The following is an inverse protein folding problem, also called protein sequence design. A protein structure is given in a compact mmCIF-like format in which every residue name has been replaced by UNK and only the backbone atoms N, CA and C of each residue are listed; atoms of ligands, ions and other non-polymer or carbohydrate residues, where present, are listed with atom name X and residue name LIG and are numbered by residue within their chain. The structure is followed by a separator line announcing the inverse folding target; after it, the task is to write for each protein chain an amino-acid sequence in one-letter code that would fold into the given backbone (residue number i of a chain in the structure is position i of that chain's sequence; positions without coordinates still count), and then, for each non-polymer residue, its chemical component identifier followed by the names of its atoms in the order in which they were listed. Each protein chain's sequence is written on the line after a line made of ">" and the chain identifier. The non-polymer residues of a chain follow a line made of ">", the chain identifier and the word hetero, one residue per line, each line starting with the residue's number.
data_IF_420609266446
#
_entry.id   IF_420609266446
#
_cell.length_a   1.000
_cell.length_b   1.000
_cell.length_c   1.000
_cell.angle_alpha   90.00
_cell.angle_beta   90.00
_cell.angle_gamma   90.00
#
_symmetry.space_group_name_H-M   'P 1'
#
loop_
_entity.id
_entity.type
_entity.pdbx_description
1 polymer ?
#
# COMPACT_ATOMS: atom_id res chain seq x y z
N UNK A 1 -68.02 41.65 38.00
CA UNK A 1 -66.98 42.72 37.47
C UNK A 1 -65.31 42.11 37.36
N UNK A 2 -64.61 41.35 36.66
CA UNK A 2 -63.66 41.10 36.65
C UNK A 2 -62.47 41.86 35.91
N UNK A 3 -61.56 42.64 36.19
CA UNK A 3 -60.57 43.10 35.30
C UNK A 3 -59.53 42.50 34.83
N UNK A 4 -59.20 42.60 33.76
CA UNK A 4 -58.49 42.17 32.59
C UNK A 4 -57.50 42.89 32.70
N UNK A 5 -56.52 42.63 33.17
CA UNK A 5 -54.89 43.09 33.05
C UNK A 5 -53.77 42.50 31.78
N UNK A 6 -53.81 42.86 30.73
CA UNK A 6 -53.44 42.65 29.49
C UNK A 6 -51.87 43.12 29.46
N UNK A 7 -50.94 41.89 29.52
CA UNK A 7 -48.98 42.19 29.86
C UNK A 7 -48.57 42.35 28.23
N UNK A 8 -48.54 43.62 27.66
CA UNK A 8 -47.50 43.21 26.53
C UNK A 8 -46.47 43.07 26.88
N UNK A 9 -45.24 42.15 26.11
CA UNK A 9 -44.43 41.69 26.27
C UNK A 9 -43.55 42.04 25.56
N UNK A 10 -42.58 43.38 25.72
CA UNK A 10 -41.97 43.69 24.11
C UNK A 10 -40.45 43.17 24.12
N UNK A 11 -40.17 42.10 23.57
CA UNK A 11 -39.05 41.26 23.11
C UNK A 11 -38.29 42.09 22.22
N UNK A 12 -36.87 42.92 23.13
CA UNK A 12 -36.30 43.86 22.18
C UNK A 12 -34.68 42.96 21.52
N UNK A 13 -34.97 42.98 20.03
CA UNK A 13 -34.01 42.02 19.51
C UNK A 13 -32.46 42.40 19.64
N UNK A 14 -31.93 41.96 20.61
CA UNK A 14 -30.64 42.73 20.45
C UNK A 14 -29.93 41.94 19.33
N UNK A 15 -29.46 42.23 18.44
CA UNK A 15 -28.61 42.71 17.46
C UNK A 15 -26.89 41.70 18.17
N UNK A 16 -26.85 40.53 17.83
CA UNK A 16 -25.34 40.12 18.38
C UNK A 16 -24.81 39.89 16.50
N UNK A 17 -23.62 40.57 16.72
CA UNK A 17 -23.26 40.98 15.65
C UNK A 17 -22.30 39.06 15.22
N UNK A 18 -22.86 38.82 14.09
CA UNK A 18 -22.36 38.06 13.83
C UNK A 18 -20.64 38.16 13.26
N UNK A 19 -19.69 37.20 13.52
CA UNK A 19 -18.25 37.71 12.54
C UNK A 19 -19.24 37.11 11.21
N UNK A 20 -18.35 37.66 10.17
CA UNK A 20 -18.09 37.78 8.98
C UNK A 20 -17.17 36.10 8.98
N UNK A 21 -18.30 35.74 8.59
CA UNK A 21 -16.90 33.70 7.84
C UNK A 21 -16.98 34.17 6.28
N UNK A 22 -15.98 34.45 6.06
CA UNK A 22 -15.46 35.06 4.98
C UNK A 22 -13.74 35.11 5.42
N UNK A 23 -13.13 34.15 6.23
CA UNK A 23 -11.62 34.21 6.46
C UNK A 23 -11.00 33.15 6.73
N UNK A 24 -10.80 32.33 5.50
CA UNK A 24 -10.29 31.05 4.68
C UNK A 24 -9.03 31.27 4.01
N UNK A 25 -8.86 32.67 3.69
CA UNK A 25 -7.66 32.69 2.28
C UNK A 25 -6.92 33.95 2.76
N UNK A 26 -7.31 34.56 3.38
CA UNK A 26 -5.76 35.60 3.91
C UNK A 26 -5.36 35.31 4.07
N UNK A 27 -3.71 34.81 3.24
CA UNK A 27 -2.28 34.82 3.49
C UNK A 27 -2.19 36.22 4.32
N UNK A 28 -0.83 36.24 5.40
CA UNK A 28 -0.24 37.13 5.80
C UNK A 28 0.03 38.08 5.49
N UNK A 29 0.46 39.30 5.53
CA UNK A 29 1.11 40.17 4.18
C UNK A 29 2.20 40.67 5.18
N UNK A 30 3.41 40.64 4.88
CA UNK A 30 4.75 41.11 5.47
C UNK A 30 5.80 41.93 4.46
N UNK A 31 6.32 42.78 4.98
CA UNK A 31 7.65 43.45 4.22
C UNK A 31 8.77 43.07 5.00
N UNK A 32 9.62 42.32 4.43
CA UNK A 32 10.66 41.66 5.05
C UNK A 32 12.24 42.74 4.07
N UNK A 33 12.69 43.01 4.72
CA UNK A 33 14.34 43.29 4.26
C UNK A 33 15.56 42.12 4.58
N UNK A 34 16.25 42.43 3.73
CA UNK A 34 17.68 41.40 3.82
C UNK A 34 18.74 42.28 3.10
N UNK A 35 20.15 41.78 3.67
CA UNK A 35 21.18 42.12 2.92
C UNK A 35 22.26 40.86 2.98
N UNK A 36 22.89 40.90 1.41
CA UNK A 36 24.00 40.05 1.38
C UNK A 36 25.25 40.35 1.13
N UNK A 37 26.17 40.47 1.57
CA UNK A 37 27.80 40.43 0.74
C UNK A 37 27.97 39.45 0.44
N UNK A 38 28.51 39.54 -0.97
CA UNK A 38 29.08 38.91 -1.59
C UNK A 38 30.31 38.13 -1.77
N UNK A 39 30.62 36.84 -1.56
CA UNK A 39 31.42 36.47 -1.05
C UNK A 39 32.67 35.55 -2.35
N UNK A 40 34.00 35.50 -1.95
CA UNK A 40 34.73 35.17 -3.45
C UNK A 40 34.06 34.12 -4.50
N UNK A 41 33.56 32.90 -3.65
CA UNK A 41 33.12 31.98 -4.60
C UNK A 41 31.47 32.22 -5.32
N UNK A 42 31.09 33.69 -4.87
CA UNK A 42 29.45 33.91 -5.45
C UNK A 42 29.72 34.63 -7.00
N UNK A 43 28.76 34.48 -8.02
CA UNK A 43 28.37 34.87 -9.13
C UNK A 43 27.45 35.83 -8.51
N UNK A 44 27.21 36.92 -9.59
CA UNK A 44 26.52 37.96 -9.06
C UNK A 44 25.25 37.67 -9.01
N UNK A 45 24.57 36.80 -10.14
CA UNK A 45 23.11 36.04 -9.94
C UNK A 45 22.91 35.33 -8.50
N UNK A 46 24.20 34.58 -8.28
CA UNK A 46 24.19 33.49 -7.18
C UNK A 46 23.50 34.38 -6.07
N UNK A 47 24.77 35.42 -5.75
CA UNK A 47 23.97 36.76 -4.51
C UNK A 47 22.92 37.58 -4.69
N UNK A 48 22.39 37.33 -5.74
CA UNK A 48 20.74 38.01 -5.73
C UNK A 48 19.88 37.08 -5.52
N UNK A 49 19.86 36.07 -5.94
CA UNK A 49 19.31 34.80 -5.56
C UNK A 49 19.40 34.52 -4.05
N UNK A 50 20.73 34.55 -3.24
CA UNK A 50 20.79 34.65 -2.18
C UNK A 50 20.01 35.44 -1.14
N UNK A 51 20.37 36.94 -1.67
CA UNK A 51 19.71 38.43 -0.64
C UNK A 51 17.83 37.97 -0.93
N UNK A 52 17.61 37.39 -2.14
CA UNK A 52 15.94 36.94 -2.21
C UNK A 52 15.22 36.41 -1.33
N UNK A 53 16.45 35.20 -1.21
CA UNK A 53 15.52 34.22 -0.53
C UNK A 53 15.77 34.19 1.00
N UNK A 54 16.92 35.04 1.05
CA UNK A 54 16.75 35.72 2.81
C UNK A 54 16.07 36.71 3.19
N UNK A 55 15.42 37.23 2.43
CA UNK A 55 14.33 38.34 2.57
C UNK A 55 13.37 37.66 2.60
N UNK A 56 12.56 36.51 1.72
CA UNK A 56 11.63 35.29 1.58
C UNK A 56 11.57 34.59 3.31
N UNK A 57 12.61 34.16 3.53
CA UNK A 57 12.72 33.58 5.19
C UNK A 57 12.51 34.05 6.02
N UNK A 58 12.80 35.25 6.20
CA UNK A 58 12.42 36.60 6.96
C UNK A 58 11.25 36.96 6.73
N UNK A 59 10.37 37.20 5.79
CA UNK A 59 9.22 37.04 5.95
C UNK A 59 8.20 35.87 6.54
N UNK A 60 8.61 35.08 6.20
CA UNK A 60 7.71 33.76 6.73
C UNK A 60 8.09 33.64 8.49
N UNK A 61 9.29 34.19 8.71
CA UNK A 61 9.74 34.34 10.04
C UNK A 61 8.71 34.64 11.11
N UNK A 62 8.68 36.25 10.35
CA UNK A 62 7.72 37.54 10.87
C UNK A 62 6.04 37.08 10.73
N UNK A 63 6.25 36.33 9.77
CA UNK A 63 4.61 35.96 9.77
C UNK A 63 4.20 35.09 10.83
N UNK A 64 4.95 34.40 11.49
CA UNK A 64 5.31 33.95 12.67
C UNK A 64 5.49 31.81 12.92
N UNK A 65 6.01 31.74 12.07
CA UNK A 65 7.08 30.38 11.96
C UNK A 65 8.15 30.78 12.66
N UNK A 66 9.04 30.40 13.68
CA UNK A 66 9.98 30.21 13.23
C UNK A 66 10.54 28.85 12.98
N UNK A 67 11.89 29.04 12.01
CA UNK A 67 11.80 28.35 11.03
C UNK A 67 13.33 27.52 11.72
N UNK A 68 13.77 28.12 12.76
CA UNK A 68 15.00 28.01 13.54
C UNK A 68 15.90 26.75 13.62
N UNK A 69 14.64 25.73 14.27
CA UNK A 69 14.68 24.19 14.78
C UNK A 69 14.92 23.50 13.40
N UNK A 70 14.54 23.85 12.01
CA UNK A 70 14.67 23.18 10.30
C UNK A 70 16.25 23.41 10.04
N UNK A 71 17.03 24.20 11.18
CA UNK A 71 18.48 24.54 10.28
C UNK A 71 19.42 24.11 11.18
N UNK A 72 19.54 22.93 11.63
CA UNK A 72 20.97 22.29 12.30
C UNK A 72 21.29 20.82 11.73
N UNK A 73 21.50 21.35 10.28
CA UNK A 73 22.28 20.40 9.59
C UNK A 73 23.29 20.47 8.56
N UNK A 74 24.67 20.68 8.95
CA UNK A 74 25.53 20.69 7.84
C UNK A 74 26.32 22.00 7.90
N UNK A 75 27.11 22.21 9.65
CA UNK A 75 28.32 23.28 9.15
C UNK A 75 29.27 21.99 9.85
N UNK A 76 29.63 20.82 9.23
CA UNK A 76 30.94 20.66 9.56
C UNK A 76 31.87 20.42 7.98
N UNK A 77 32.99 21.21 8.40
CA UNK A 77 34.32 20.96 7.84
C UNK A 77 34.68 22.32 6.81
N UNK A 78 34.44 23.27 7.06
CA UNK A 78 35.38 23.77 6.48
C UNK A 78 35.67 25.81 7.25
N UNK A 79 36.58 26.01 7.74
CA UNK A 79 36.62 27.74 8.35
C UNK A 79 36.94 28.73 7.48
N UNK A 80 35.91 28.72 6.60
CA UNK A 80 35.61 30.15 5.62
C UNK A 80 34.57 29.47 4.84
N UNK A 81 33.27 30.32 5.15
CA UNK A 81 32.09 30.15 4.46
C UNK A 81 31.48 28.72 3.63
N UNK A 82 29.99 29.21 4.03
CA UNK A 82 28.70 28.72 2.91
C UNK A 82 27.87 28.60 4.12
N UNK A 83 26.68 29.48 4.20
CA UNK A 83 25.51 28.73 4.32
C UNK A 83 24.80 28.91 3.33
N UNK A 84 24.65 27.34 3.09
CA UNK A 84 24.13 26.07 1.90
C UNK A 84 22.75 26.00 2.65
N UNK A 85 21.71 26.39 2.25
CA UNK A 85 20.52 26.43 2.31
C UNK A 85 19.73 24.80 2.00
N UNK A 86 19.37 23.76 3.12
CA UNK A 86 19.10 22.82 2.78
C UNK A 86 18.16 22.36 1.99
N UNK A 87 17.90 21.39 0.66
CA UNK A 87 16.51 21.29 0.14
C UNK A 87 15.41 21.22 0.53
N UNK A 88 15.04 20.81 2.00
CA UNK A 88 14.22 20.81 2.51
C UNK A 88 13.82 22.88 2.94
N UNK A 89 14.97 23.45 3.59
CA UNK A 89 14.52 24.79 3.81
C UNK A 89 14.11 25.65 2.51
N UNK A 90 14.50 25.45 1.42
CA UNK A 90 14.16 25.99 -0.19
C UNK A 90 12.35 25.60 -0.53
N UNK A 91 12.48 24.34 -0.31
CA UNK A 91 10.92 23.91 -0.46
C UNK A 91 10.02 24.21 0.41
N UNK A 92 10.16 24.15 1.87
CA UNK A 92 9.41 25.18 2.70
C UNK A 92 9.11 26.41 2.53
N UNK A 93 10.57 27.33 2.06
CA UNK A 93 9.85 28.80 1.98
C UNK A 93 9.30 29.05 0.72
N UNK A 94 9.88 27.83 -0.30
CA UNK A 94 8.36 28.13 -1.30
C UNK A 94 7.82 27.94 -1.42
N UNK A 95 6.91 26.75 -0.38
CA UNK A 95 5.95 25.87 -0.34
C UNK A 95 4.80 26.97 0.55
N UNK A 96 6.23 28.11 1.32
CA UNK A 96 4.96 29.10 2.47
C UNK A 96 4.68 30.39 1.85
N UNK A 97 5.07 30.65 0.88
CA UNK A 97 5.05 32.14 -0.08
C UNK A 97 4.56 31.96 -0.98
N UNK A 98 2.92 32.32 -1.11
CA UNK A 98 2.25 32.81 -2.10
C UNK A 98 2.25 33.23 -3.13
N UNK A 99 2.89 34.84 -3.09
CA UNK A 99 3.26 35.86 -4.13
C UNK A 99 4.39 36.69 -3.52
N UNK A 100 5.64 36.81 -3.73
CA UNK A 100 6.46 37.99 -3.59
C UNK A 100 6.69 39.32 -4.93
N UNK A 101 6.69 40.36 -4.10
CA UNK A 101 6.95 41.60 -4.82
C UNK A 101 8.01 42.26 -4.44
N UNK A 102 9.18 42.81 -5.08
CA UNK A 102 9.93 43.46 -4.54
C UNK A 102 9.97 44.97 -4.84
N UNK A 103 10.10 45.36 -3.55
CA UNK A 103 9.60 47.39 -3.47
C UNK A 103 11.17 47.68 -4.00
N UNK A 104 12.43 47.09 -3.33
CA UNK A 104 13.50 48.05 -3.32
C UNK A 104 14.31 46.87 -3.35
N UNK A 105 15.73 47.54 -4.48
CA UNK A 105 16.78 46.61 -4.65
C UNK A 105 17.57 47.94 -5.06
N UNK A 106 18.33 47.86 -3.96
CA UNK A 106 20.03 48.34 -3.66
C UNK A 106 21.42 47.82 -4.06
N UNK A 107 22.13 48.35 -4.67
CA UNK A 107 23.74 47.74 -4.31
C UNK A 107 24.95 48.39 -3.95
N UNK A 108 25.48 48.21 -3.10
CA UNK A 108 26.21 49.45 -2.42
C UNK A 108 27.89 48.77 -2.36
N UNK A 109 29.00 48.88 -1.60
CA UNK A 109 29.95 48.51 -1.40
C UNK A 109 30.28 48.87 -0.43
N UNK A 110 30.61 47.59 0.77
CA UNK A 110 31.27 47.78 1.84
C UNK A 110 32.79 46.65 1.70
N UNK A 111 34.21 47.67 2.23
CA UNK A 111 35.64 47.26 1.99
C UNK A 111 35.59 46.54 0.66
N UNK A 112 35.32 47.39 -0.11
CA UNK A 112 35.75 46.49 -1.61
C UNK A 112 34.45 45.26 -2.18
N UNK A 113 33.70 44.84 -1.30
CA UNK A 113 33.06 43.75 -1.02
C UNK A 113 31.51 44.47 -1.95
N UNK A 114 30.74 44.17 -2.60
CA UNK A 114 29.38 44.18 -3.05
C UNK A 114 28.44 43.56 -2.54
N UNK A 115 27.91 44.38 -1.89
CA UNK A 115 26.46 44.45 -0.61
C UNK A 115 25.54 44.37 -1.71
N UNK A 116 24.78 43.27 -1.76
CA UNK A 116 23.06 43.30 -2.25
C UNK A 116 22.03 43.90 -0.36
N UNK A 117 21.15 44.46 -1.08
CA UNK A 117 20.20 44.56 -0.78
C UNK A 117 18.66 44.46 -1.11
N UNK A 118 17.51 44.18 -1.21
CA UNK A 118 16.69 44.24 -1.06
C UNK A 118 15.17 44.16 0.17
N UNK A 119 14.18 44.95 -0.75
CA UNK A 119 12.96 45.01 0.04
C UNK A 119 12.12 44.03 -0.39
N UNK A 120 11.09 43.24 0.46
CA UNK A 120 10.08 42.86 -0.65
C UNK A 120 8.98 42.87 0.14
N UNK A 121 7.83 42.62 -0.62
CA UNK A 121 6.59 42.45 -0.24
C UNK A 121 6.14 40.90 0.06
N UNK A 122 5.56 39.76 1.24
CA UNK A 122 5.37 38.51 0.30
C UNK A 122 3.97 38.18 0.99
N UNK A 123 3.00 37.28 0.25
CA UNK A 123 1.89 36.81 1.01
C UNK A 123 2.24 35.16 1.48
N UNK A 124 2.40 35.49 3.15
CA UNK A 124 2.91 33.91 3.84
C UNK A 124 0.51 33.24 4.06
N UNK A 125 1.20 31.76 3.65
CA UNK A 125 -0.10 31.13 4.04
C UNK A 125 0.39 30.32 5.35
N UNK A 126 0.20 31.04 6.29
CA UNK A 126 0.39 30.70 8.15
C UNK A 126 -0.20 29.62 8.26
N UNK A 127 -1.43 29.21 7.86
CA UNK A 127 -2.08 27.98 7.86
C UNK A 127 -1.56 26.78 7.35
N UNK A 128 -1.82 26.68 6.65
CA UNK A 128 -0.97 25.48 5.31
C UNK A 128 0.66 25.89 5.39
N UNK A 129 1.07 26.14 6.39
CA UNK A 129 2.39 26.34 6.50
C UNK A 129 2.41 24.99 7.64
N UNK A 130 2.11 24.97 8.70
CA UNK A 130 2.06 24.00 9.53
C UNK A 130 1.90 22.80 9.08
N UNK A 131 1.05 22.35 8.08
CA UNK A 131 0.60 20.78 7.60
C UNK A 131 1.63 20.26 6.66
N UNK A 132 2.13 21.82 5.89
CA UNK A 132 3.28 21.20 4.87
C UNK A 132 4.60 20.93 5.13
N UNK A 133 5.25 21.49 7.06
CA UNK A 133 6.50 21.40 7.72
C UNK A 133 6.22 19.65 8.34
N UNK A 134 5.07 19.54 8.84
CA UNK A 134 4.17 18.39 8.86
C UNK A 134 4.71 17.16 8.04
N UNK A 135 4.11 17.36 6.91
CA UNK A 135 4.29 16.81 5.89
C UNK A 135 5.55 16.39 5.41
N UNK A 136 6.64 17.37 5.25
CA UNK A 136 7.79 17.09 4.83
C UNK A 136 8.89 16.51 5.77
N UNK A 137 8.27 16.73 7.04
CA UNK A 137 8.88 15.59 7.97
C UNK A 137 8.19 14.11 7.82
N UNK A 138 7.32 14.09 7.57
CA UNK A 138 6.94 12.58 7.55
C UNK A 138 7.47 12.10 7.02
N UNK A 139 7.86 13.04 5.86
CA UNK A 139 8.37 12.16 4.49
C UNK A 139 10.03 11.94 4.70
N UNK A 140 10.45 12.83 5.19
CA UNK A 140 11.73 12.62 5.19
C UNK A 140 12.55 11.77 6.16
N UNK A 141 11.65 11.69 7.41
CA UNK A 141 11.96 9.94 7.89
C UNK A 141 11.22 8.79 7.75
N UNK A 142 10.61 9.12 6.48
CA UNK A 142 10.14 7.84 5.67
C UNK A 142 11.60 7.23 5.28
N UNK A 143 11.74 8.14 4.48
CA UNK A 143 12.97 8.14 2.89
C UNK A 143 14.07 7.37 4.05
N UNK A 144 14.23 8.20 5.23
CA UNK A 144 15.46 7.51 5.88
C UNK A 144 15.25 6.19 6.48
N UNK A 145 14.30 5.72 7.32
CA UNK A 145 13.81 4.45 7.25
C UNK A 145 13.98 3.52 6.19
N UNK A 146 13.53 3.86 4.70
CA UNK A 146 13.36 2.97 3.48
C UNK A 146 15.03 3.16 3.08
N UNK A 147 15.94 3.82 3.40
CA UNK A 147 17.11 3.74 3.08
C UNK A 147 18.10 2.43 4.52
N UNK A 148 17.28 2.57 5.30
CA UNK A 148 17.68 1.80 6.50
C UNK A 148 17.49 0.43 6.28
N UNK A 149 16.06 0.25 5.39
CA UNK A 149 15.31 -1.33 5.39
C UNK A 149 16.36 -1.67 4.03
N UNK A 150 16.21 -1.06 3.26
CA UNK A 150 17.38 -1.52 1.91
C UNK A 150 19.03 -1.94 2.54
N UNK A 151 19.56 -1.14 3.60
CA UNK A 151 20.81 -1.60 3.79
C UNK A 151 20.79 -2.98 4.56
N UNK A 152 20.03 -3.37 5.41
CA UNK A 152 19.86 -4.27 6.70
C UNK A 152 19.13 -5.52 5.00
N UNK A 153 18.38 -5.44 4.23
CA UNK A 153 17.84 -5.73 3.29
C UNK A 153 19.06 -6.58 2.68
N UNK A 154 19.93 -5.71 2.34
CA UNK A 154 20.80 -5.67 1.48
C UNK A 154 22.16 -7.48 2.22
N UNK A 155 22.52 -6.51 3.35
CA UNK A 155 23.19 -7.37 4.41
C UNK A 155 22.59 -8.46 5.22
N UNK A 156 20.53 -8.90 5.14
CA UNK A 156 20.31 -10.40 4.91
C UNK A 156 20.46 -11.00 3.92
N UNK A 157 20.64 -10.48 2.68
CA UNK A 157 20.75 -11.06 1.33
C UNK A 157 22.29 -11.54 1.33
N UNK A 158 23.05 -11.02 2.04
CA UNK A 158 24.71 -11.40 2.38
C UNK A 158 25.00 -12.57 2.75
N UNK A 159 23.95 -12.23 3.75
CA UNK A 159 24.64 -13.58 4.83
C UNK A 159 23.84 -14.57 4.56
N UNK A 160 22.71 -14.24 4.37
CA UNK A 160 21.66 -15.69 3.33
C UNK A 160 23.25 -16.42 2.11
N UNK A 161 23.88 -15.79 2.07
CA UNK A 161 24.56 -16.17 0.55
C UNK A 161 25.79 -16.61 1.11
N UNK A 162 26.19 -16.24 2.07
CA UNK A 162 27.40 -16.83 2.78
C UNK A 162 27.11 -17.89 3.89
N UNK A 163 25.58 -17.95 4.20
CA UNK A 163 24.97 -19.63 4.65
C UNK A 163 24.95 -20.48 3.54
N UNK A 164 24.50 -20.21 2.57
CA UNK A 164 24.12 -21.15 1.36
C UNK A 164 25.43 -21.49 0.98
N UNK A 165 26.56 -21.14 1.21
CA UNK A 165 28.05 -21.42 0.65
C UNK A 165 28.55 -22.65 1.51
N UNK A 166 28.54 -24.06 0.85
CA UNK A 166 28.49 -24.94 1.74
C UNK A 166 30.41 -25.09 2.42
N UNK A 167 30.21 -24.84 3.22
CA UNK A 167 32.07 -25.11 4.23
C UNK A 167 32.70 -25.71 3.60
N UNK A 168 33.59 -25.08 2.73
CA UNK A 168 34.75 -25.86 2.30
C UNK A 168 35.68 -26.31 3.20
N UNK A 169 35.57 -27.27 3.07
CA UNK A 169 36.87 -28.45 4.45
C UNK A 169 36.15 -29.20 5.01
N UNK A 170 34.85 -29.21 5.70
CA UNK A 170 34.12 -30.15 6.38
C UNK A 170 33.75 -31.30 5.56
N UNK A 171 34.71 -32.30 5.68
CA UNK A 171 34.02 -33.52 5.18
C UNK A 171 32.77 -34.21 6.35
N UNK A 172 31.09 -33.67 5.85
CA UNK A 172 29.95 -34.17 6.66
C UNK A 172 30.30 -35.91 6.34
N UNK A 173 31.05 -36.32 7.76
CA UNK A 173 30.76 -37.63 8.14
C UNK A 173 29.26 -37.71 8.12
N UNK A 174 28.94 -38.34 6.65
CA UNK A 174 27.16 -38.68 7.07
C UNK A 174 27.20 -39.81 7.94
N UNK A 175 26.70 -39.47 9.12
CA UNK A 175 26.57 -40.56 10.22
C UNK A 175 25.10 -41.03 9.35
N UNK A 176 24.89 -42.01 8.57
CA UNK A 176 23.74 -42.46 8.41
C UNK A 176 22.68 -42.00 9.58
N UNK A 177 21.61 -41.86 9.21
CA UNK A 177 20.72 -41.98 10.43
C UNK A 177 20.15 -43.42 10.23
N UNK A 178 20.72 -44.35 10.85
CA UNK A 178 20.61 -45.75 10.82
C UNK A 178 18.99 -45.64 10.42
N UNK A 179 18.64 -46.65 9.08
CA UNK A 179 17.44 -47.17 9.11
C UNK A 179 16.63 -46.37 7.33
N UNK A 180 17.11 -45.30 6.68
CA UNK A 180 16.62 -45.29 5.67
C UNK A 180 17.01 -46.01 4.47
N UNK A 181 15.99 -46.67 3.55
CA UNK A 181 16.39 -47.30 2.36
C UNK A 181 17.15 -47.01 1.37
N UNK A 182 17.96 -47.61 0.48
CA UNK A 182 19.27 -46.86 -0.51
C UNK A 182 18.08 -46.33 -1.57
N UNK A 183 16.35 -46.28 -1.68
CA UNK A 183 15.78 -46.06 -2.46
C UNK A 183 14.97 -44.76 -2.49
N UNK A 184 15.02 -44.41 -1.27
CA UNK A 184 14.56 -43.17 -0.25
C UNK A 184 15.80 -42.33 -0.11
N UNK A 185 16.79 -42.71 -0.39
CA UNK A 185 17.82 -41.56 -0.39
C UNK A 185 17.97 -41.84 -1.72
N UNK A 186 17.69 -42.40 -2.71
CA UNK A 186 17.90 -41.87 -4.26
C UNK A 186 16.70 -41.03 -4.52
N UNK A 187 15.50 -41.29 -4.34
CA UNK A 187 14.64 -40.62 -3.94
C UNK A 187 14.81 -38.97 -3.80
N UNK A 188 15.37 -39.01 -2.61
CA UNK A 188 15.67 -37.58 -1.94
C UNK A 188 16.82 -36.45 -3.45
N UNK A 189 17.49 -37.48 -3.52
CA UNK A 189 18.75 -36.77 -4.32
C UNK A 189 18.07 -36.39 -5.85
N UNK A 190 17.30 -37.21 -6.32
CA UNK A 190 16.26 -36.59 -7.68
C UNK A 190 15.54 -35.88 -7.32
N UNK A 191 15.22 -35.65 -6.49
CA UNK A 191 13.74 -34.53 -5.83
C UNK A 191 14.80 -33.13 -5.81
N UNK A 192 15.98 -33.49 -5.13
CA UNK A 192 16.75 -31.78 -4.76
C UNK A 192 16.75 -31.85 -6.71
N UNK A 193 17.59 -32.74 -7.42
CA UNK A 193 17.68 -31.93 -8.53
C UNK A 193 16.41 -31.93 -8.89
N UNK A 194 14.99 -32.33 -9.24
CA UNK A 194 14.28 -31.86 -9.47
C UNK A 194 13.77 -30.01 -9.23
N UNK A 195 13.99 -29.75 -7.65
CA UNK A 195 13.76 -28.59 -7.42
C UNK A 195 14.73 -27.37 -8.04
N UNK A 196 15.88 -27.26 -8.21
CA UNK A 196 16.75 -26.69 -9.18
C UNK A 196 16.66 -26.39 -10.66
N UNK A 197 16.11 -27.73 -11.07
CA UNK A 197 16.01 -27.97 -12.88
C UNK A 197 14.54 -26.79 -13.22
N UNK A 198 14.74 -26.12 -13.92
CA UNK A 198 13.67 -24.63 -14.32
C UNK A 198 13.11 -25.31 -15.83
N UNK A 199 13.45 -26.82 -16.04
CA UNK A 199 12.61 -27.19 -16.99
C UNK A 199 12.22 -28.03 -16.88
N UNK A 200 11.06 -28.12 -16.72
CA UNK A 200 9.24 -28.54 -16.41
C UNK A 200 9.44 -29.88 -17.09
N UNK A 201 9.95 -30.21 -18.13
CA UNK A 201 9.77 -31.68 -18.49
C UNK A 201 10.80 -32.63 -17.67
N UNK A 202 11.67 -32.04 -17.35
CA UNK A 202 13.14 -32.61 -16.62
C UNK A 202 13.02 -32.75 -15.43
N UNK A 203 11.60 -31.68 -14.74
CA UNK A 203 11.60 -31.86 -13.26
C UNK A 203 10.53 -33.07 -12.84
N UNK A 204 9.57 -33.15 -13.79
CA UNK A 204 8.46 -34.53 -14.22
C UNK A 204 9.17 -35.96 -14.33
N UNK A 205 10.70 -35.43 -15.20
CA UNK A 205 11.03 -36.69 -15.29
C UNK A 205 11.81 -37.46 -14.14
N UNK A 206 12.72 -35.92 -13.38
CA UNK A 206 12.86 -37.01 -12.24
C UNK A 206 12.18 -36.91 -11.15
N UNK A 207 11.39 -35.99 -10.68
CA UNK A 207 9.78 -36.63 -9.69
C UNK A 207 8.98 -37.92 -10.01
N UNK A 208 9.00 -38.52 -11.29
CA UNK A 208 8.73 -39.88 -11.98
C UNK A 208 9.81 -40.91 -11.61
N UNK A 209 10.99 -40.58 -11.62
CA UNK A 209 12.05 -41.42 -10.98
C UNK A 209 12.49 -41.86 -9.96
N UNK A 210 11.93 -40.68 -9.07
CA UNK A 210 12.14 -40.83 -7.16
C UNK A 210 10.77 -41.67 -7.18
N UNK A 211 9.68 -41.09 -7.33
CA UNK A 211 8.19 -42.31 -7.39
C UNK A 211 8.88 -43.52 -7.60
N UNK A 212 9.66 -44.09 -8.69
CA UNK A 212 9.99 -45.22 -8.69
C UNK A 212 10.95 -45.88 -7.71
N UNK A 213 11.58 -44.85 -7.52
CA UNK A 213 12.61 -45.59 -6.62
C UNK A 213 12.07 -45.21 -4.72
N UNK A 214 11.39 -44.72 -4.45
CA UNK A 214 10.28 -44.48 -3.06
C UNK A 214 8.97 -44.17 -3.68
N UNK A 215 8.44 -45.23 -3.66
CA UNK A 215 6.97 -45.14 -3.86
C UNK A 215 5.99 -44.61 -2.52
N UNK A 216 6.27 -44.64 -1.77
CA UNK A 216 5.96 -43.78 -0.62
C UNK A 216 6.32 -42.43 -0.85
N UNK A 217 6.92 -41.90 -1.41
CA UNK A 217 7.58 -40.34 -1.53
C UNK A 217 6.37 -39.21 -1.79
N UNK A 218 5.62 -38.67 -0.70
CA UNK A 218 4.59 -37.59 -0.82
C UNK A 218 5.58 -36.38 -1.71
N UNK A 219 6.41 -35.72 -1.02
CA UNK A 219 6.96 -35.14 -1.84
C UNK A 219 7.06 -35.02 -3.67
N UNK A 220 7.31 -35.90 -3.93
CA UNK A 220 7.60 -36.58 -5.54
C UNK A 220 6.11 -36.29 -6.05
N UNK A 221 5.22 -36.80 -5.64
CA UNK A 221 3.93 -36.79 -6.16
C UNK A 221 3.20 -35.14 -5.77
N UNK A 222 3.37 -34.16 -5.16
CA UNK A 222 3.34 -32.97 -5.12
C UNK A 222 4.19 -31.94 -5.99
N UNK A 223 5.46 -32.35 -5.95
CA UNK A 223 6.74 -31.92 -7.32
C UNK A 223 6.03 -31.76 -8.79
N UNK A 224 5.60 -33.40 -8.85
CA UNK A 224 4.76 -33.54 -10.21
C UNK A 224 3.83 -32.75 -10.53
N UNK A 225 2.57 -32.94 -9.06
CA UNK A 225 1.24 -32.30 -9.30
C UNK A 225 1.58 -30.57 -9.86
N UNK A 226 1.93 -30.16 -8.90
CA UNK A 226 2.22 -28.70 -9.30
C UNK A 226 3.37 -28.40 -10.50
N UNK A 227 4.01 -29.23 -11.38
CA UNK A 227 4.94 -28.79 -12.39
C UNK A 227 3.42 -29.20 -13.33
N UNK A 228 2.59 -29.74 -13.11
CA UNK A 228 1.87 -30.67 -13.94
C UNK A 228 0.74 -29.07 -14.47
N UNK A 229 0.20 -28.62 -13.16
CA UNK A 229 -0.67 -27.21 -12.73
C UNK A 229 -0.05 -26.43 -13.35
N UNK A 230 1.40 -26.12 -13.88
CA UNK A 230 2.32 -24.96 -14.10
C UNK A 230 1.75 -25.10 -15.71
N UNK A 231 2.37 -26.16 -16.36
CA UNK A 231 1.47 -26.95 -17.96
C UNK A 231 0.43 -26.07 -17.65
N UNK A 232 -0.54 -26.70 -17.46
CA UNK A 232 -1.95 -26.29 -17.40
C UNK A 232 -2.15 -24.51 -17.65
N UNK A 233 -0.97 -24.09 -16.50
CA UNK A 233 -1.42 -22.41 -16.45
C UNK A 233 -0.83 -21.65 -17.95
N UNK A 234 0.16 -22.50 -18.15
CA UNK A 234 0.98 -22.15 -19.57
C UNK A 234 -0.03 -22.07 -20.65
N UNK A 235 -0.72 -23.63 -20.96
CA UNK A 235 -1.07 -24.00 -22.22
C UNK A 235 -3.04 -23.29 -22.13
N UNK A 236 -3.14 -22.85 -20.33
CA UNK A 236 -4.11 -21.80 -20.85
C UNK A 236 -3.64 -20.61 -21.37
N UNK A 237 -2.56 -20.01 -20.86
CA UNK A 237 -2.52 -18.81 -21.08
C UNK A 237 -2.32 -18.53 -22.75
N UNK A 238 -1.65 -19.87 -23.49
CA UNK A 238 -1.50 -20.00 -25.04
C UNK A 238 -3.09 -20.10 -25.90
N UNK A 239 -4.14 -20.27 -24.94
CA UNK A 239 -5.41 -20.48 -25.82
C UNK A 239 -5.16 -21.73 -26.56
N UNK A 240 -4.44 -22.49 -25.72
CA UNK A 240 -4.42 -24.25 -26.15
C UNK A 240 -5.84 -24.67 -25.96
N UNK A 241 -5.82 -25.36 -27.11
CA UNK A 241 -7.28 -26.24 -27.32
C UNK A 241 -7.88 -26.85 -25.67
N UNK A 242 -8.44 -27.24 -25.22
CA UNK A 242 -8.92 -27.49 -24.06
C UNK A 242 -8.02 -29.40 -23.66
N UNK A 243 -8.08 -29.77 -25.00
CA UNK A 243 -7.36 -31.34 -24.41
C UNK A 243 -6.41 -31.09 -24.74
N UNK A 244 -5.30 -30.52 -25.02
CA UNK A 244 -3.98 -30.14 -24.12
C UNK A 244 -3.50 -29.95 -22.80
N UNK A 245 -4.60 -29.06 -22.44
CA UNK A 245 -4.78 -28.99 -20.75
C UNK A 245 -5.03 -29.79 -19.88
N UNK A 246 -5.84 -30.46 -20.72
CA UNK A 246 -7.11 -31.65 -19.57
C UNK A 246 -6.34 -33.18 -19.18
N UNK A 247 -5.28 -33.52 -20.41
CA UNK A 247 -4.32 -34.23 -19.71
C UNK A 247 -3.81 -34.39 -18.58
N UNK A 248 -2.81 -32.80 -18.46
CA UNK A 248 -1.83 -32.71 -17.72
C UNK A 248 -3.42 -31.72 -16.19
N UNK A 249 -4.39 -31.58 -16.12
CA UNK A 249 -4.82 -31.56 -15.27
C UNK A 249 -5.69 -33.04 -14.81
N UNK A 250 -5.53 -33.49 -15.03
CA UNK A 250 -6.18 -34.83 -14.52
C UNK A 250 -4.78 -36.34 -14.12
N UNK A 251 -3.52 -35.55 -14.73
CA UNK A 251 -2.30 -36.29 -13.88
C UNK A 251 -1.97 -35.47 -12.95
N UNK A 252 -1.91 -34.09 -12.56
CA UNK A 252 -1.88 -33.09 -11.46
C UNK A 252 -2.70 -33.67 -10.18
N UNK A 253 -4.32 -34.24 -10.64
CA UNK A 253 -5.45 -34.41 -9.57
C UNK A 253 -4.77 -36.02 -8.94
N UNK A 254 -4.56 -36.62 -10.05
CA UNK A 254 -4.39 -38.21 -9.52
C UNK A 254 -2.82 -37.78 -8.46
N UNK A 255 -2.09 -37.02 -8.74
CA UNK A 255 -0.42 -37.13 -8.18
C UNK A 255 -1.11 -36.18 -6.85
N UNK A 256 -1.78 -35.46 -6.65
CA UNK A 256 -2.14 -34.20 -5.38
C UNK A 256 -3.40 -35.51 -4.57
N UNK A 257 -4.24 -36.23 -5.04
CA UNK A 257 -4.64 -37.10 -4.71
C UNK A 257 -4.24 -38.52 -3.61
N UNK A 258 -2.93 -38.72 -4.99
CA UNK A 258 -1.90 -39.74 -3.87
C UNK A 258 -0.93 -38.95 -3.13
N UNK A 259 -0.73 -37.79 -2.99
CA UNK A 259 0.20 -37.56 -2.02
C UNK A 259 -0.79 -37.21 -0.83
N UNK A 260 -1.98 -36.49 -1.00
CA UNK A 260 -3.03 -36.58 0.13
C UNK A 260 -2.94 -37.98 0.97
N UNK A 261 -3.51 -39.00 -0.02
CA UNK A 261 -3.50 -40.39 0.40
C UNK A 261 -2.18 -41.17 1.62
N UNK A 262 -0.79 -40.58 0.94
CA UNK A 262 -0.17 -40.95 1.45
C UNK A 262 0.52 -40.47 2.72
N UNK A 263 -0.04 -38.55 2.41
CA UNK A 263 0.29 -38.29 3.87
C UNK A 263 -0.67 -36.93 4.17
N UNK A 264 -1.64 -37.73 4.79
CA UNK A 264 -2.79 -36.40 5.14
C UNK A 264 -2.56 -35.48 5.87
N UNK A 265 -1.71 -35.28 6.53
CA UNK A 265 -1.12 -34.12 7.65
C UNK A 265 -0.29 -33.06 6.22
N UNK A 266 0.23 -33.60 4.96
CA UNK A 266 0.39 -32.62 4.17
C UNK A 266 0.14 -31.57 3.82
N UNK A 267 0.42 -30.50 4.17
CA UNK A 267 -0.32 -28.85 3.59
C UNK A 267 -0.53 -29.06 2.19
N UNK A 268 0.55 -29.09 1.46
CA UNK A 268 0.80 -28.72 0.19
C UNK A 268 0.06 -30.17 -0.42
N UNK A 269 0.25 -31.19 -0.08
CA UNK A 269 -1.40 -31.94 -0.92
C UNK A 269 -2.42 -31.48 -0.98
N UNK A 270 -2.82 -31.06 -0.05
CA UNK A 270 -4.39 -30.06 0.36
C UNK A 270 -3.99 -29.38 -0.69
N UNK A 271 -3.16 -28.41 -0.37
CA UNK A 271 -3.32 -27.03 -1.17
C UNK A 271 -3.70 -27.40 -2.76
N UNK A 272 -2.56 -28.32 -2.99
CA UNK A 272 -2.30 -28.54 -4.75
C UNK A 272 -3.77 -29.35 -5.12
N UNK A 273 -4.62 -30.04 -4.12
CA UNK A 273 -6.00 -31.04 -4.39
C UNK A 273 -6.88 -29.88 -4.58
N UNK A 274 -6.85 -28.82 -3.45
CA UNK A 274 -7.80 -27.34 -3.94
C UNK A 274 -7.19 -26.46 -5.10
N UNK A 275 -5.89 -26.52 -5.80
CA UNK A 275 -5.87 -26.20 -6.68
C UNK A 275 -6.26 -26.54 -7.97
N UNK A 276 -5.90 -27.95 -8.16
CA UNK A 276 -6.94 -28.60 -9.27
C UNK A 276 -7.93 -28.76 -9.15
N UNK A 277 -9.07 -28.82 -8.18
CA UNK A 277 -10.33 -28.71 -8.01
C UNK A 277 -10.88 -27.56 -8.46
N UNK A 278 -10.11 -25.96 -8.40
CA UNK A 278 -10.39 -25.01 -8.73
C UNK A 278 -10.04 -24.99 -10.32
N UNK A 279 -9.31 -25.78 -11.26
CA UNK A 279 -9.73 -25.28 -12.13
C UNK A 279 -10.62 -26.62 -13.06
N UNK A 280 -11.17 -27.47 -12.21
CA UNK A 280 -12.29 -28.28 -12.71
C UNK A 280 -13.49 -27.54 -12.04
N UNK A 281 -13.48 -26.22 -11.45
CA UNK A 281 -14.84 -25.37 -11.38
C UNK A 281 -15.79 -25.97 -10.30
N UNK A 282 -15.04 -26.92 -9.42
CA UNK A 282 -15.63 -28.01 -8.20
C UNK A 282 -15.22 -26.45 -7.13
N UNK A 283 -16.06 -25.68 -7.02
CA UNK A 283 -15.63 -24.71 -5.79
C UNK A 283 -15.84 -25.45 -4.54
N UNK A 284 -16.59 -26.25 -4.37
CA UNK A 284 -17.22 -26.68 -2.95
C UNK A 284 -15.92 -27.78 -2.16
N UNK A 285 -15.73 -28.64 -3.36
CA UNK A 285 -14.15 -29.26 -3.03
C UNK A 285 -12.95 -28.59 -2.88
N UNK A 286 -13.13 -27.39 -3.75
CA UNK A 286 -11.71 -26.77 -3.40
C UNK A 286 -11.54 -26.42 -2.06
N UNK A 287 -12.85 -25.49 -1.48
CA UNK A 287 -13.01 -24.82 -0.64
C UNK A 287 -13.02 -25.91 0.50
N UNK A 288 -13.10 -27.42 0.19
CA UNK A 288 -13.11 -27.95 1.58
C UNK A 288 -11.48 -28.46 1.85
N UNK A 289 -10.59 -28.61 0.74
CA UNK A 289 -8.89 -29.02 0.17
C UNK A 289 -8.32 -27.56 1.22
N UNK A 290 -8.41 -26.45 0.84
CA UNK A 290 -8.12 -25.60 1.41
C UNK A 290 -8.26 -25.26 3.20
N UNK A 291 -9.50 -25.49 3.44
CA UNK A 291 -10.37 -25.35 4.68
C UNK A 291 -9.30 -26.41 5.14
N UNK A 292 -9.15 -27.44 4.88
CA UNK A 292 -8.43 -29.01 5.77
C UNK A 292 -7.09 -28.59 5.67
N UNK A 293 -5.97 -27.89 4.70
CA UNK A 293 -4.69 -27.39 4.43
C UNK A 293 -4.96 -26.12 5.80
N UNK A 294 -5.97 -25.34 6.24
CA UNK A 294 -5.65 -24.61 7.36
C UNK A 294 -5.77 -25.03 8.97
N UNK A 295 -7.08 -25.99 8.71
CA UNK A 295 -7.21 -27.11 10.12
C UNK A 295 -5.48 -27.82 10.10
N UNK A 296 -5.17 -27.90 9.18
CA UNK A 296 -3.35 -28.52 9.75
C UNK A 296 -2.02 -27.09 10.05
N UNK A 297 -2.60 -26.56 9.45
CA UNK A 297 -1.30 -25.24 9.95
C UNK A 297 -2.53 -24.02 9.56
N UNK A 298 -3.20 -23.59 10.73
CA UNK A 298 -3.57 -22.42 10.56
C UNK A 298 -2.79 -20.74 10.02
N UNK A 299 -1.78 -21.30 9.89
CA UNK A 299 -0.63 -19.76 9.49
C UNK A 299 -0.18 -20.47 7.92
N UNK A 300 -1.40 -21.03 7.20
CA UNK A 300 -0.53 -21.15 5.88
C UNK A 300 -1.38 -20.50 4.88
N UNK A 301 -0.65 -19.33 4.90
CA UNK A 301 -1.50 -17.96 4.18
C UNK A 301 -2.03 -18.26 2.64
N UNK A 302 -1.01 -19.30 1.79
CA UNK A 302 -1.20 -19.71 0.62
C UNK A 302 -2.68 -20.20 0.44
N UNK A 303 -3.19 -21.24 0.86
CA UNK A 303 -4.22 -21.87 1.37
C UNK A 303 -5.58 -20.89 1.34
N UNK A 304 -5.48 -19.75 2.98
CA UNK A 304 -6.11 -18.54 3.17
C UNK A 304 -6.47 -17.80 1.53
N UNK A 305 -5.27 -17.33 0.77
CA UNK A 305 -5.41 -16.19 0.05
C UNK A 305 -6.29 -17.27 -1.44
N UNK A 306 -6.36 -18.64 -1.59
CA UNK A 306 -7.05 -19.42 -2.68
C UNK A 306 -8.35 -19.18 -1.88
N UNK A 307 -8.70 -19.34 -0.95
CA UNK A 307 -10.08 -20.00 -0.05
C UNK A 307 -10.49 -18.36 -0.17
N UNK A 308 -10.18 -17.24 -0.03
CA UNK A 308 -10.41 -15.73 0.20
C UNK A 308 -11.02 -15.09 -1.19
N UNK A 309 -9.83 -15.64 -2.32
CA UNK A 309 -10.90 -15.53 -4.02
C UNK A 309 -11.30 -16.55 -4.15
N UNK A 310 -11.66 -17.95 -3.57
CA UNK A 310 -12.82 -18.82 -4.47
C UNK A 310 -13.90 -18.39 -3.71
N UNK A 311 -14.18 -17.69 -2.69
CA UNK A 311 -15.38 -17.14 -1.86
C UNK A 311 -15.85 -15.58 -2.73
N UNK A 312 -15.08 -15.23 -2.87
CA UNK A 312 -14.84 -13.79 -2.89
C UNK A 312 -15.58 -14.07 -4.52
N UNK A 313 -15.01 -14.76 -5.50
CA UNK A 313 -15.99 -15.14 -6.91
C UNK A 313 -17.45 -16.18 -6.95
N UNK A 314 -17.25 -17.02 -6.07
CA UNK A 314 -18.55 -17.66 -5.43
C UNK A 314 -19.40 -16.42 -4.89
N UNK A 315 -19.43 -15.72 -4.41
CA UNK A 315 -20.36 -14.63 -3.67
C UNK A 315 -20.20 -13.52 -4.60
N UNK A 316 -19.63 -13.28 -5.66
CA UNK A 316 -20.32 -12.46 -6.93
C UNK A 316 -20.54 -13.27 -8.04
N UNK A 317 -20.57 -14.55 -8.30
CA UNK A 317 -21.46 -15.83 -9.42
C UNK A 317 -22.71 -15.22 -8.68
N UNK A 318 -23.19 -15.36 -7.39
CA UNK A 318 -24.54 -15.16 -6.69
C UNK A 318 -25.06 -13.39 -6.71
N UNK A 319 -24.16 -12.68 -6.54
CA UNK A 319 -24.29 -11.37 -6.63
C UNK A 319 -25.00 -11.33 -8.11
N UNK A 320 -24.50 -11.39 -9.43
CA UNK A 320 -25.15 -11.24 -10.58
C UNK A 320 -26.03 -12.02 -11.19
N UNK A 321 -26.27 -13.23 -9.99
CA UNK A 321 -27.56 -13.97 -10.29
C UNK A 321 -29.06 -13.57 -9.39
N UNK A 322 -28.33 -12.20 -8.55
CA UNK A 322 -29.44 -11.29 -7.80
C UNK A 322 -29.72 -11.97 -6.80
N UNK A 323 -29.00 -13.09 -6.05
CA UNK A 323 -29.21 -13.31 -4.87
C UNK A 323 -28.17 -12.79 -3.59
N UNK A 324 -28.59 -11.39 -3.41
CA UNK A 324 -27.47 -10.74 -3.01
C UNK A 324 -27.79 -11.04 -0.98
N UNK A 325 -28.41 -11.80 -0.73
CA UNK A 325 -28.84 -12.08 0.78
C UNK A 325 -27.33 -13.16 0.74
N UNK A 326 -27.68 -14.02 -0.23
CA UNK A 326 -26.97 -15.56 0.28
C UNK A 326 -25.30 -15.35 -0.32
N UNK A 327 -24.67 -14.03 -1.07
CA UNK A 327 -23.55 -13.64 -1.54
C UNK A 327 -23.15 -12.92 -0.69
N UNK A 328 -23.73 -12.03 0.56
CA UNK A 328 -23.56 -11.13 1.64
C UNK A 328 -23.42 -12.32 2.78
N UNK A 329 -24.07 -13.52 2.96
CA UNK A 329 -23.96 -14.48 3.75
C UNK A 329 -22.39 -15.37 3.43
N UNK A 330 -21.95 -15.73 2.23
CA UNK A 330 -20.57 -16.27 2.03
C UNK A 330 -19.76 -15.25 2.46
N UNK A 331 -19.85 -14.14 1.87
CA UNK A 331 -19.01 -12.78 2.62
C UNK A 331 -18.79 -12.59 4.02
N UNK A 332 -19.98 -12.97 4.92
CA UNK A 332 -19.38 -13.33 5.71
C UNK A 332 -19.02 -13.93 6.54
N UNK A 333 -19.25 -15.05 6.42
CA UNK A 333 -18.47 -16.31 6.86
C UNK A 333 -16.86 -16.46 6.61
N UNK A 334 -16.71 -15.83 5.64
CA UNK A 334 -15.02 -15.47 4.66
C UNK A 334 -14.62 -14.55 6.07
N UNK A 335 -14.97 -13.21 5.98
CA UNK A 335 -14.45 -12.34 6.63
C UNK A 335 -14.71 -12.28 8.34
N UNK A 336 -15.99 -13.01 9.15
CA UNK A 336 -15.76 -13.23 10.63
C UNK A 336 -14.89 -14.47 10.87
N UNK A 337 -14.70 -15.15 9.98
CA UNK A 337 -14.24 -17.13 10.39
C UNK A 337 -12.44 -16.44 10.25
N UNK A 338 -12.16 -14.84 9.93
CA UNK A 338 -10.66 -14.58 9.62
C UNK A 338 -10.80 -13.11 10.65
N UNK A 339 -10.42 -12.97 11.74
CA UNK A 339 -10.91 -11.14 11.70
C UNK A 339 -9.72 -11.10 11.83
N UNK A 340 -8.08 -11.14 11.54
CA UNK A 340 -6.74 -10.64 11.81
C UNK A 340 -6.25 -9.57 10.96
N UNK A 341 -6.64 -8.70 11.47
CA UNK A 341 -5.96 -7.37 10.55
C UNK A 341 -4.82 -7.25 9.51
N UNK A 342 -3.96 -8.24 9.86
CA UNK A 342 -3.09 -8.73 8.55
C UNK A 342 -3.64 -9.31 7.31
N UNK A 343 -4.78 -10.17 7.23
CA UNK A 343 -5.58 -10.19 6.45
C UNK A 343 -6.52 -9.36 5.40
N UNK A 344 -6.83 -8.33 6.28
CA UNK A 344 -7.83 -7.75 5.28
C UNK A 344 -7.12 -7.13 4.02
N UNK A 345 -5.71 -6.56 3.80
CA UNK A 345 -5.22 -6.59 2.34
C UNK A 345 -5.75 -7.72 1.76
N UNK A 346 -5.81 -9.05 1.78
CA UNK A 346 -6.03 -9.62 0.67
C UNK A 346 -7.47 -9.81 0.10
N UNK A 347 -8.87 -9.45 1.73
CA UNK A 347 -9.72 -9.23 1.44
C UNK A 347 -10.75 -8.12 0.91
N UNK A 348 -9.68 -6.90 0.59
CA UNK A 348 -10.17 -5.85 -0.14
C UNK A 348 -11.50 -5.76 -0.70
N UNK A 349 -11.02 -6.68 -2.18
CA UNK A 349 -12.36 -7.62 -3.28
C UNK A 349 -13.68 -7.77 -2.41
N UNK A 350 -13.28 -8.46 -1.44
CA UNK A 350 -14.75 -9.32 -0.71
C UNK A 350 -15.28 -7.81 0.14
N UNK A 351 -14.42 -7.25 0.67
CA UNK A 351 -15.40 -6.16 1.70
C UNK A 351 -15.62 -5.16 0.43
N UNK A 352 -14.75 -4.67 -0.44
CA UNK A 352 -16.09 -4.19 -1.88
C UNK A 352 -17.31 -4.95 -2.24
N UNK A 353 -17.04 -5.63 -2.32
CA UNK A 353 -18.02 -6.52 -3.56
C UNK A 353 -19.14 -6.72 -2.16
N UNK A 354 -18.99 -6.78 -0.92
CA UNK A 354 -20.15 -6.52 0.17
C UNK A 354 -20.69 -5.32 0.43
N UNK A 355 -20.00 -4.25 0.37
CA UNK A 355 -20.61 -2.81 0.42
C UNK A 355 -21.19 -2.60 -0.60
N UNK A 356 -20.87 -2.89 -1.72
CA UNK A 356 -21.73 -2.22 -3.33
C UNK A 356 -23.22 -3.19 -3.07
N UNK A 357 -23.65 -4.92 -2.43
CA UNK A 357 -24.13 -5.83 -2.15
C UNK A 357 -25.25 -4.87 -1.10
N UNK A 358 -24.69 -4.58 0.39
CA UNK A 358 -25.48 -3.64 0.97
C UNK A 358 -26.00 -2.53 0.59
N UNK A 359 -24.94 -1.84 -0.41
CA UNK A 359 -26.01 -0.52 -1.02
C UNK A 359 -27.35 -0.79 -2.07
N UNK A 360 -27.46 -2.63 -2.63
CA UNK A 360 -28.18 -3.03 -3.46
C UNK A 360 -29.60 -3.24 -2.51
N UNK A 361 -28.83 -3.42 -1.34
CA UNK A 361 -29.89 -4.17 -0.08
C UNK A 361 -30.29 -2.58 1.17
N UNK A 362 -29.86 -1.57 0.45
CA UNK A 362 -30.25 -0.48 1.08
C UNK A 362 -29.87 -0.22 2.83
N UNK A 363 -28.82 -0.89 3.00
CA UNK A 363 -27.66 -0.91 4.18
C UNK A 363 -26.88 0.15 3.70
N UNK A 364 -26.88 1.49 4.31
CA UNK A 364 -25.82 2.42 3.59
C UNK A 364 -24.43 2.64 4.77
N UNK A 365 -25.03 2.05 5.73
CA UNK A 365 -23.85 2.28 6.82
C UNK A 365 -23.09 0.95 6.81
N UNK A 366 -23.63 -0.55 6.96
CA UNK A 366 -23.04 -1.63 6.62
C UNK A 366 -21.60 -0.98 5.59
N UNK A 367 -22.36 -0.76 4.55
CA UNK A 367 -21.15 -0.15 3.53
C UNK A 367 -20.73 0.74 3.72
N UNK A 368 -20.95 1.88 4.01
CA UNK A 368 -19.81 2.64 5.12
C UNK A 368 -18.56 2.09 6.07
N UNK A 369 -19.20 1.37 6.67
CA UNK A 369 -18.03 0.37 7.21
C UNK A 369 -17.00 -0.94 6.72
N UNK A 370 -17.42 -1.16 5.39
CA UNK A 370 -16.86 -2.08 4.98
C UNK A 370 -15.89 -1.00 3.87
N UNK A 371 -16.40 -0.04 3.67
CA UNK A 371 -15.18 1.12 2.66
C UNK A 371 -14.04 1.83 3.46
N UNK A 372 -14.55 1.71 4.94
CA UNK A 372 -13.83 2.51 5.84
C UNK A 372 -12.51 1.34 5.76
N UNK A 373 -13.23 0.08 5.99
CA UNK A 373 -12.06 -0.90 6.53
C UNK A 373 -11.00 -1.22 4.91
N UNK A 374 -11.53 -0.91 3.64
CA UNK A 374 -10.45 -0.97 2.32
C UNK A 374 -9.65 0.63 2.66
N UNK A 375 -10.07 1.08 2.77
CA UNK A 375 -9.55 2.68 2.42
C UNK A 375 -8.31 2.88 3.62
N UNK A 376 -8.76 2.33 4.73
CA UNK A 376 -7.75 2.37 6.12
C UNK A 376 -6.08 1.56 5.61
N UNK A 377 -6.42 0.61 4.45
CA UNK A 377 -5.45 -0.76 4.13
C UNK A 377 -4.38 0.01 3.06
N UNK A 378 -5.81 0.49 1.89
CA UNK A 378 -5.11 0.83 0.60
C UNK A 378 -5.94 2.53 0.18
N UNK A 379 -5.66 3.63 0.87
CA UNK A 379 -5.83 4.78 0.71
C UNK A 379 -6.40 5.23 -0.69
N UNK A 380 -5.26 4.39 -1.99
CA UNK A 380 -5.56 4.60 -3.19
C UNK A 380 -6.63 3.78 -3.89
N UNK A 381 -6.96 3.01 -3.28
CA UNK A 381 -8.15 2.40 -3.86
C UNK A 381 -9.55 3.70 -4.31
N UNK A 382 -9.19 3.83 -5.45
CA UNK A 382 -10.18 4.47 -6.18
C UNK A 382 -11.30 4.13 -6.73
N UNK A 383 -12.06 2.67 -6.68
CA UNK A 383 -13.15 2.19 -6.40
C UNK A 383 -13.83 2.38 -4.92
N UNK A 384 -12.80 1.65 -3.95
CA UNK A 384 -13.59 1.77 -2.62
C UNK A 384 -13.90 3.73 -2.14
N UNK A 385 -13.21 4.36 -3.00
CA UNK A 385 -13.29 6.26 -2.59
C UNK A 385 -14.70 6.50 -3.19
N UNK A 386 -15.05 5.87 -5.00
CA UNK A 386 -16.15 5.99 -5.49
C UNK A 386 -17.01 5.81 -4.95
N UNK A 387 -16.79 4.16 -4.50
CA UNK A 387 -18.48 3.76 -3.58
C UNK A 387 -18.85 4.33 -2.26
N UNK A 388 -17.53 5.33 -1.87
CA UNK A 388 -18.10 5.47 -0.51
C UNK A 388 -18.39 7.09 -0.43
N UNK A 389 -18.18 8.43 -1.57
CA UNK A 389 -18.71 9.05 -1.90
C UNK A 389 -20.16 8.62 -2.40
N UNK A 390 -20.43 7.98 -3.44
CA UNK A 390 -22.10 7.32 -3.56
C UNK A 390 -22.71 7.58 -2.01
N UNK A 391 -22.03 6.76 -1.23
CA UNK A 391 -22.49 6.85 -0.06
C UNK A 391 -22.76 7.65 1.04
N UNK A 392 -21.47 8.36 0.67
CA UNK A 392 -21.96 10.04 1.52
C UNK A 392 -23.10 10.87 0.32
N UNK A 393 -23.12 10.88 -0.35
CA UNK A 393 -24.38 11.65 -1.35
C UNK A 393 -25.87 10.91 -0.82
N UNK A 394 -25.99 9.62 -0.93
CA UNK A 394 -27.41 8.71 -0.35
C UNK A 394 -27.44 9.54 0.98
N UNK A 395 -26.33 9.72 1.92
CA UNK A 395 -26.21 10.43 3.40
C UNK A 395 -26.28 11.49 3.18
N UNK A 396 -26.31 12.52 2.19
CA UNK A 396 -26.14 14.06 1.80
C UNK A 396 -25.06 14.63 2.61
N UNK A 397 -24.06 13.91 3.04
CA UNK A 397 -23.11 14.53 3.18
C UNK A 397 -22.03 14.51 2.11
N UNK A 398 -22.95 16.19 1.42
CA UNK A 398 -21.96 16.52 -0.15
C UNK A 398 -20.57 16.99 0.03
N UNK A 399 -20.46 17.38 0.96
CA UNK A 399 -18.76 18.09 1.70
C UNK A 399 -18.24 16.80 1.56
N UNK A 400 -18.36 15.36 1.94
CA UNK A 400 -17.57 14.47 2.01
C UNK A 400 -17.27 13.91 0.81
N UNK A 401 -18.31 13.96 -0.08
CA UNK A 401 -18.91 12.89 -1.20
C UNK A 401 -17.71 13.38 -2.18
N UNK A 402 -17.60 14.82 -2.56
CA UNK A 402 -16.96 15.59 -3.26
C UNK A 402 -15.51 15.39 -2.90
N UNK A 403 -15.17 15.29 -1.82
CA UNK A 403 -13.38 14.82 -1.28
C UNK A 403 -13.40 13.32 -1.71
N UNK A 404 -14.28 12.53 -1.71
CA UNK A 404 -13.95 11.25 -2.31
C UNK A 404 -14.01 11.22 -3.68
N UNK A 405 -14.62 11.91 -3.95
CA UNK A 405 -14.77 11.53 -5.78
C UNK A 405 -13.64 12.64 -6.30
N UNK A 406 -13.22 13.92 -5.83
CA UNK A 406 -12.15 14.48 -5.98
C UNK A 406 -11.01 13.60 -6.25
N UNK A 407 -10.61 12.51 -4.95
CA UNK A 407 -9.23 11.65 -4.91
C UNK A 407 -9.52 10.66 -5.81
N UNK A 408 -10.77 9.91 -6.11
CA UNK A 408 -10.97 8.95 -6.93
C UNK A 408 -10.71 9.24 -8.43
N UNK A 409 -11.62 10.58 -8.89
CA UNK A 409 -11.05 11.32 -10.39
C UNK A 409 -9.34 11.47 -10.17
N UNK A 410 -9.00 11.98 -9.15
CA UNK A 410 -7.41 12.31 -9.53
C UNK A 410 -6.55 10.53 -9.65
N UNK A 411 -7.14 9.48 -9.19
CA UNK A 411 -6.80 8.83 -9.26
C UNK A 411 -7.09 7.59 -10.41
N UNK A 412 -7.45 8.39 -11.11
CA UNK A 412 -8.01 7.63 -12.52
C UNK A 412 -9.59 7.19 -12.90
N UNK A 413 -10.61 7.48 -12.00
CA UNK A 413 -12.25 6.48 -11.94
C UNK A 413 -12.55 7.93 -12.43
N UNK A 414 -12.91 7.51 -13.72
CA UNK A 414 -13.69 8.37 -14.62
C UNK A 414 -15.28 9.02 -14.20
N UNK A 415 -16.05 7.49 -13.69
CA UNK A 415 -17.33 7.80 -12.86
C UNK A 415 -17.49 8.52 -11.78
N UNK A 416 -16.36 8.64 -11.14
CA UNK A 416 -16.11 9.79 -10.10
C UNK A 416 -15.62 11.08 -10.35
N UNK A 417 -15.01 11.23 -11.79
CA UNK A 417 -14.65 12.52 -12.57
C UNK A 417 -16.18 13.41 -12.87
N UNK A 418 -17.57 12.48 -13.64
CA UNK A 418 -18.51 12.72 -14.00
C UNK A 418 -19.57 12.99 -13.00
N UNK A 419 -19.19 12.86 -11.27
CA UNK A 419 -20.20 13.17 -10.43
C UNK A 419 -19.65 14.38 -9.87
N UNK A 420 -18.45 14.95 -10.37
CA UNK A 420 -17.93 16.29 -9.92
C UNK A 420 -18.43 17.49 -11.30
N UNK A 421 -18.93 16.99 -12.57
CA UNK A 421 -19.20 17.96 -12.93
C UNK A 421 -20.27 18.66 -12.96
#
# INVERSE_FOLDING_TARGET
>A
MRVILTVFITVLAILIPHPPTDAATQGKVVEAEASYTMTDEDTLRGAEEKVLQRAQRRAVEEAGVYLETIFHDIARESHSHITQMSALEIRTISAAIVQTQILETRRSFDTDCPVFFIRIRATVNVQGLTDIVRRLHAEARLAEHFHQLQRENSQLRERLKDLQREPVGVRILAINPDGQSEGVQRARILLTKAIHTHDLADKIRLASEALTSDNGCTDASIIRGQTYLRLVSIAFSQQSASDGYADHLERARADFDRAVQLDGKNVWGWLGKGDTQTWLRHSDEAAASYEQALALDPFFDLARQRLIVLYTMKARQEADAKHWNYAVRILNALIEAQPSESWVPYQKEAYLLRSDLFLKLKKPDKALGDLNTVINVDPMNAGALFIRGTVHMIRLNRHLAKEDFEKACDLGDTRACEQLR
#
